data_IF_278103651742
#
_entry.id   IF_278103651742
#
_cell.length_a   1.000
_cell.length_b   1.000
_cell.length_c   1.000
_cell.angle_alpha   90.00
_cell.angle_beta   90.00
_cell.angle_gamma   90.00
#
_symmetry.space_group_name_H-M   'P 1'
#
loop_
_entity.id
_entity.type
_entity.pdbx_description
1 polymer ?
#
# COMPACT_ATOMS: atom_id res chain seq x y z
N UNK A 1 1.80 -4.70 16.54
CA UNK A 1 2.06 -4.40 15.48
C UNK A 1 2.32 -5.96 14.52
N UNK A 2 0.50 -6.05 14.00
CA UNK A 2 0.98 -7.32 13.51
C UNK A 2 0.80 -7.31 12.14
N UNK A 3 1.73 -8.36 11.98
CA UNK A 3 2.13 -8.33 10.70
C UNK A 3 1.60 -7.92 9.15
N UNK A 4 1.75 -6.58 8.74
CA UNK A 4 1.76 -6.70 7.22
C UNK A 4 2.18 -7.89 6.33
N UNK A 5 1.34 -8.01 5.25
CA UNK A 5 1.81 -9.30 4.90
C UNK A 5 2.95 -8.76 3.88
N UNK A 6 4.07 -8.96 3.64
CA UNK A 6 5.50 -8.88 3.20
C UNK A 6 5.46 -9.38 2.19
N UNK A 7 6.09 -9.10 0.82
CA UNK A 7 6.32 -9.78 -0.52
C UNK A 7 7.07 -10.92 -0.22
N UNK A 8 7.68 -11.04 0.33
CA UNK A 8 8.94 -11.94 0.70
C UNK A 8 9.96 -12.12 -0.70
N UNK A 9 11.31 -12.86 -0.68
CA UNK A 9 12.35 -13.00 -1.31
C UNK A 9 12.21 -13.53 -2.67
N UNK A 10 11.59 -15.02 -2.49
CA UNK A 10 10.99 -15.74 -3.75
C UNK A 10 9.89 -14.90 -4.92
N UNK A 11 9.44 -14.22 -4.00
CA UNK A 11 8.23 -13.32 -5.16
C UNK A 11 9.14 -12.23 -6.04
N UNK A 12 10.30 -11.44 -5.10
CA UNK A 12 10.77 -10.23 -5.71
C UNK A 12 12.15 -10.95 -6.77
N UNK A 13 12.56 -12.20 -6.73
CA UNK A 13 13.17 -12.59 -7.73
C UNK A 13 12.41 -13.13 -8.86
N UNK A 14 11.16 -13.46 -8.32
CA UNK A 14 10.32 -14.27 -9.60
C UNK A 14 10.41 -12.79 -10.42
N UNK A 15 9.77 -11.49 -9.44
CA UNK A 15 9.67 -9.93 -10.42
C UNK A 15 10.78 -9.56 -11.26
N UNK A 16 11.85 -9.84 -10.51
CA UNK A 16 13.50 -8.88 -11.20
C UNK A 16 13.82 -9.98 -12.29
N UNK A 17 13.27 -11.60 -12.23
CA UNK A 17 13.48 -12.25 -13.30
C UNK A 17 12.83 -11.80 -14.52
N UNK A 18 11.48 -11.50 -14.47
CA UNK A 18 10.70 -10.81 -15.24
C UNK A 18 11.25 -9.65 -15.97
N UNK A 19 11.42 -8.49 -15.08
CA UNK A 19 12.06 -7.51 -15.65
C UNK A 19 13.22 -8.10 -16.07
N UNK A 20 14.16 -8.47 -15.88
CA UNK A 20 15.25 -9.29 -16.53
C UNK A 20 15.15 -9.89 -18.19
N UNK A 21 13.95 -10.34 -17.94
CA UNK A 21 13.66 -11.11 -19.63
C UNK A 21 12.99 -10.15 -20.50
N UNK A 22 12.55 -8.95 -20.14
CA UNK A 22 11.46 -8.15 -21.06
C UNK A 22 12.62 -6.82 -20.77
N UNK A 23 13.35 -6.23 -21.46
CA UNK A 23 13.61 -5.10 -21.99
C UNK A 23 12.52 -3.71 -21.66
N UNK A 24 11.06 -3.84 -22.02
CA UNK A 24 10.32 -2.80 -21.97
C UNK A 24 9.60 -3.10 -20.27
N UNK A 25 9.79 -3.61 -19.30
CA UNK A 25 9.17 -4.26 -18.49
C UNK A 25 9.17 -2.58 -17.82
N UNK A 26 10.26 -1.86 -17.84
CA UNK A 26 10.09 -0.47 -16.99
C UNK A 26 9.12 0.58 -17.25
N UNK A 27 9.13 0.79 -18.80
CA UNK A 27 8.58 1.53 -19.60
C UNK A 27 6.85 1.07 -19.09
N UNK A 28 6.54 -0.23 -19.66
CA UNK A 28 5.64 -1.27 -19.51
C UNK A 28 4.65 -0.63 -18.35
N UNK A 29 5.29 -0.99 -17.07
CA UNK A 29 5.07 -0.77 -15.41
C UNK A 29 4.58 1.03 -15.31
N UNK A 30 4.98 1.84 -16.27
CA UNK A 30 5.39 3.34 -15.85
C UNK A 30 3.97 3.63 -16.86
N UNK A 31 3.53 3.22 -17.72
CA UNK A 31 2.51 3.71 -18.39
C UNK A 31 1.24 3.29 -17.98
N UNK A 32 1.03 2.00 -17.55
CA UNK A 32 -0.03 2.07 -16.39
C UNK A 32 -0.32 2.42 -15.11
N UNK A 33 1.32 2.71 -15.04
CA UNK A 33 1.37 3.45 -13.66
C UNK A 33 0.59 4.82 -13.85
N UNK A 34 0.88 5.42 -15.25
CA UNK A 34 0.39 6.51 -15.44
C UNK A 34 -1.10 6.74 -16.15
N UNK A 35 -1.58 5.78 -16.77
CA UNK A 35 -2.51 6.19 -17.23
C UNK A 35 -3.89 5.54 -16.54
N UNK A 36 -3.52 4.86 -15.39
CA UNK A 36 -4.48 4.40 -14.16
C UNK A 36 -5.88 4.01 -15.12
N UNK A 37 -6.67 3.95 -15.96
CA UNK A 37 -8.03 4.25 -16.54
C UNK A 37 -7.84 2.20 -17.26
N UNK A 38 -6.33 2.14 -17.47
CA UNK A 38 -6.09 1.06 -17.93
C UNK A 38 -6.24 0.78 -19.95
N UNK A 39 -5.04 -0.43 -20.29
CA UNK A 39 -4.70 0.03 -21.87
C UNK A 39 -4.77 -1.22 -22.32
N UNK A 40 -5.43 -1.98 -23.79
CA UNK A 40 -5.77 -2.70 -24.12
C UNK A 40 -3.93 -3.30 -24.66
N UNK A 41 -3.86 -4.78 -24.55
CA UNK A 41 -2.38 -5.07 -25.35
C UNK A 41 -2.16 -3.99 -26.35
N UNK A 42 -3.31 -3.94 -27.72
CA UNK A 42 -2.95 -2.91 -28.61
C UNK A 42 -2.55 -1.43 -28.60
N UNK A 43 -3.58 -1.05 -27.68
CA UNK A 43 -2.85 0.29 -26.97
C UNK A 43 -0.85 -0.11 -26.22
N UNK A 44 -0.72 -0.64 -25.38
CA UNK A 44 0.58 -1.19 -24.57
C UNK A 44 1.67 -0.88 -26.15
N UNK A 45 1.34 -2.02 -27.47
CA UNK A 45 2.06 -2.26 -28.03
C UNK A 45 2.23 -1.10 -29.09
N UNK A 46 1.08 -0.26 -29.36
CA UNK A 46 1.33 1.02 -30.04
C UNK A 46 2.11 1.89 -29.21
N UNK A 47 1.86 2.32 -28.03
CA UNK A 47 3.06 3.46 -27.04
C UNK A 47 4.33 3.00 -27.16
N UNK A 48 4.78 1.57 -26.72
CA UNK A 48 6.02 0.93 -26.55
C UNK A 48 6.47 0.58 -27.51
N UNK A 49 6.05 0.87 -28.75
CA UNK A 49 6.86 0.26 -30.21
C UNK A 49 7.20 -1.14 -29.94
N UNK A 50 6.35 -2.09 -29.45
CA UNK A 50 6.98 -3.19 -29.17
C UNK A 50 5.99 -4.25 -29.55
N UNK A 51 6.73 -5.74 -29.98
CA UNK A 51 5.88 -6.49 -30.28
C UNK A 51 4.54 -7.54 -29.42
N UNK A 52 3.47 -7.72 -30.45
CA UNK A 52 2.31 -8.45 -29.88
C UNK A 52 2.74 -9.22 -28.86
N UNK A 53 3.60 -10.68 -29.42
CA UNK A 53 3.71 -11.58 -28.31
C UNK A 53 4.92 -11.60 -27.64
N UNK A 54 5.32 -10.40 -27.22
CA UNK A 54 6.57 -10.31 -26.06
C UNK A 54 5.57 -9.34 -24.88
N UNK A 55 4.52 -8.35 -25.50
CA UNK A 55 4.15 -7.95 -24.38
C UNK A 55 3.24 -9.00 -23.80
N UNK A 56 2.54 -9.77 -24.61
CA UNK A 56 1.17 -10.62 -23.94
C UNK A 56 1.85 -11.27 -23.18
N UNK A 57 3.50 -11.87 -23.64
CA UNK A 57 3.99 -13.03 -22.47
C UNK A 57 4.18 -12.38 -21.09
N UNK A 58 4.35 -11.20 -20.99
CA UNK A 58 4.80 -9.96 -19.76
C UNK A 58 3.48 -10.02 -19.30
N UNK A 59 2.52 -9.91 -19.97
CA UNK A 59 1.13 -9.65 -19.15
C UNK A 59 0.89 -10.82 -18.41
N UNK A 60 0.85 -11.57 -19.31
CA UNK A 60 0.60 -13.36 -18.60
C UNK A 60 1.32 -13.19 -17.44
N UNK A 61 2.62 -13.33 -17.28
CA UNK A 61 3.18 -13.47 -16.04
C UNK A 61 3.21 -12.30 -15.38
N UNK A 62 2.72 -11.02 -15.44
CA UNK A 62 2.30 -10.30 -14.37
C UNK A 62 0.74 -10.76 -13.55
N UNK A 63 0.15 -11.04 -14.58
CA UNK A 63 -1.55 -11.39 -14.10
C UNK A 63 -0.98 -12.42 -12.80
N UNK A 64 -0.11 -13.41 -13.47
CA UNK A 64 -0.04 -14.89 -12.27
C UNK A 64 0.81 -14.29 -11.41
N UNK A 65 1.91 -13.30 -11.44
CA UNK A 65 2.17 -12.82 -10.26
C UNK A 65 1.41 -11.64 -9.18
N UNK A 66 0.26 -11.58 -9.75
CA UNK A 66 -1.23 -10.35 -9.55
C UNK A 66 -0.85 -9.20 -9.17
N UNK A 67 -0.13 -8.92 -10.16
CA UNK A 67 0.66 -7.56 -10.24
C UNK A 67 -0.45 -6.88 -11.34
N UNK A 68 -0.87 -7.22 -12.42
CA UNK A 68 -1.89 -6.88 -13.18
C UNK A 68 -3.30 -7.48 -13.32
N UNK A 69 -4.39 -6.62 -13.23
CA UNK A 69 -6.21 -7.02 -13.33
C UNK A 69 -6.16 -6.90 -14.73
N UNK A 70 -7.04 -7.61 -14.95
CA UNK A 70 -7.85 -7.52 -16.43
C UNK A 70 -9.19 -6.81 -15.95
N UNK A 71 -10.00 -6.16 -16.88
CA UNK A 71 -11.01 -5.53 -16.53
C UNK A 71 -11.27 -4.92 -17.76
N UNK A 72 -12.53 -6.00 -18.77
CA UNK A 72 -13.25 -5.07 -19.73
C UNK A 72 -12.43 -4.69 -21.35
N UNK A 73 -11.26 -5.97 -21.00
CA UNK A 73 -10.11 -6.53 -21.89
C UNK A 73 -8.63 -5.15 -22.01
N UNK A 74 -9.09 -4.32 -20.61
CA UNK A 74 -7.87 -3.51 -20.30
C UNK A 74 -7.07 -4.15 -19.30
N UNK A 75 -5.73 -4.05 -19.26
CA UNK A 75 -4.83 -4.44 -18.02
C UNK A 75 -4.81 -3.13 -17.27
N UNK A 76 -4.53 -3.33 -15.56
CA UNK A 76 -4.57 -2.02 -15.00
C UNK A 76 -3.73 -3.09 -13.77
N UNK A 77 -2.72 -1.58 -13.03
CA UNK A 77 -1.67 -2.49 -11.95
C UNK A 77 -2.76 -2.93 -11.05
N UNK A 78 -2.77 -4.07 -10.15
CA UNK A 78 -3.37 -3.69 -8.70
C UNK A 78 -2.58 -3.14 -7.66
N UNK A 79 -3.12 -3.24 -6.54
CA UNK A 79 -2.46 -2.33 -5.55
C UNK A 79 -1.48 -2.85 -5.09
N UNK A 80 -1.24 -4.20 -5.25
CA UNK A 80 0.31 -4.98 -5.18
C UNK A 80 1.22 -4.49 -6.30
N UNK A 81 0.87 -4.40 -7.35
CA UNK A 81 1.43 -3.76 -8.87
C UNK A 81 1.70 -2.59 -8.71
N UNK A 82 0.79 -1.18 -7.93
CA UNK A 82 1.41 -0.24 -7.89
C UNK A 82 2.92 -0.32 -6.68
N UNK A 83 2.63 -0.87 -5.96
CA UNK A 83 3.36 -1.04 -4.97
C UNK A 83 4.57 -1.37 -5.53
N UNK A 84 4.53 -2.83 -5.93
CA UNK A 84 5.62 -3.12 -6.60
C UNK A 84 6.49 -1.82 -8.00
N UNK A 85 5.83 -1.49 -8.44
CA UNK A 85 6.29 -0.03 -9.85
C UNK A 85 7.03 0.94 -8.46
N UNK A 86 6.68 1.22 -7.14
CA UNK A 86 7.02 2.05 -6.51
C UNK A 86 8.04 1.84 -5.86
N UNK A 87 8.27 0.57 -5.47
CA UNK A 87 9.62 -0.05 -4.89
C UNK A 87 10.71 -0.16 -5.59
N UNK A 88 10.06 -0.60 -7.11
CA UNK A 88 11.93 -1.07 -8.22
C UNK A 88 11.41 0.52 -8.94
N UNK A 89 11.09 1.53 -8.99
CA UNK A 89 11.14 2.91 -9.50
C UNK A 89 11.98 3.32 -9.22
N UNK A 90 12.46 3.34 -7.79
CA UNK A 90 13.35 3.54 -6.95
C UNK A 90 14.73 2.92 -6.65
N UNK A 91 14.97 2.01 -7.85
CA UNK A 91 15.94 0.80 -7.16
C UNK A 91 16.34 0.71 -9.15
N UNK A 92 17.82 1.18 -9.21
CA UNK A 92 18.18 1.45 -11.07
C UNK A 92 19.48 0.02 -10.37
N UNK A 93 18.77 -1.24 -10.98
CA UNK A 93 19.66 -2.23 -11.29
C UNK A 93 19.67 -2.35 -12.63
N UNK A 94 21.24 -2.23 -12.70
CA UNK A 94 22.25 -2.90 -13.94
C UNK A 94 21.45 -4.38 -14.48
N UNK A 95 21.55 -3.86 -16.08
CA UNK A 95 20.97 -5.47 -16.67
C UNK A 95 22.08 -6.51 -16.50
N UNK A 96 23.06 -6.77 -16.25
CA UNK A 96 24.24 -7.67 -16.02
C UNK A 96 23.63 -7.93 -14.45
N UNK A 97 23.81 -7.32 -13.51
CA UNK A 97 23.32 -7.53 -12.37
C UNK A 97 22.21 -8.70 -12.12
N UNK A 98 20.89 -7.96 -12.97
CA UNK A 98 19.92 -8.72 -13.06
C UNK A 98 20.13 -10.35 -14.15
N UNK A 99 20.71 -10.46 -14.50
CA UNK A 99 21.51 -11.60 -15.55
C UNK A 99 22.38 -12.21 -14.47
N UNK A 100 22.93 -12.41 -13.43
CA UNK A 100 23.59 -12.59 -12.69
C UNK A 100 22.69 -13.27 -11.37
N UNK A 101 21.84 -12.74 -10.89
CA UNK A 101 20.96 -12.97 -10.07
C UNK A 101 20.12 -13.97 -10.41
N UNK A 102 20.04 -13.93 -11.66
CA UNK A 102 18.40 -14.48 -12.16
C UNK A 102 18.99 -16.30 -11.86
N UNK A 103 20.58 -16.49 -12.08
CA UNK A 103 20.91 -17.61 -12.08
C UNK A 103 20.76 -18.27 -10.51
N UNK A 104 20.02 -19.72 -10.47
CA UNK A 104 19.84 -20.34 -9.83
C UNK A 104 20.67 -20.37 -8.32
N UNK A 105 21.16 -20.15 -7.48
CA UNK A 105 21.63 -20.29 -6.42
C UNK A 105 22.46 -19.35 -6.55
N UNK A 106 22.33 -18.04 -7.10
CA UNK A 106 23.40 -16.63 -7.08
C UNK A 106 23.27 -15.82 -5.79
N UNK A 107 21.82 -15.56 -4.95
CA UNK A 107 21.82 -14.94 -3.82
C UNK A 107 22.16 -15.89 -2.43
N UNK A 108 22.24 -17.61 -3.02
CA UNK A 108 22.44 -17.86 -1.73
C UNK A 108 24.13 -17.92 -1.42
N UNK A 109 24.89 -17.83 -2.96
CA UNK A 109 26.32 -17.75 -2.75
C UNK A 109 26.71 -16.00 -2.52
N UNK A 110 25.67 -15.34 -2.89
CA UNK A 110 26.05 -13.77 -2.19
C UNK A 110 25.72 -13.56 -0.19
N UNK A 111 24.64 -14.64 -0.43
CA UNK A 111 24.32 -14.40 1.25
C UNK A 111 25.58 -15.33 2.20
N UNK A 112 25.94 -15.89 1.76
CA UNK A 112 27.37 -16.81 2.17
C UNK A 112 28.39 -16.26 1.91
N UNK A 113 28.89 -15.21 1.41
CA UNK A 113 29.59 -14.18 1.40
C UNK A 113 29.86 -12.83 2.17
N UNK A 114 28.39 -12.42 2.45
CA UNK A 114 28.11 -11.61 3.54
C UNK A 114 28.62 -11.72 4.43
N UNK A 115 28.63 -12.80 4.97
CA UNK A 115 28.91 -13.26 6.59
C UNK A 115 30.45 -13.73 6.06
N UNK A 116 31.25 -13.19 5.20
CA UNK A 116 33.47 -13.04 5.07
C UNK A 116 33.38 -13.93 4.14
N UNK A 117 34.73 -13.90 3.96
CA UNK A 117 35.76 -14.75 2.50
C UNK A 117 35.11 -16.01 2.88
N UNK A 118 35.17 -16.69 1.43
CA UNK A 118 34.76 -18.69 1.61
C UNK A 118 35.36 -18.75 0.21
N UNK A 119 36.40 -20.14 0.70
CA UNK A 119 36.85 -20.83 -0.45
C UNK A 119 35.91 -21.69 -1.30
N UNK A 120 36.40 -22.15 -2.40
CA UNK A 120 35.33 -22.17 -3.43
C UNK A 120 34.90 -23.99 -2.86
N UNK A 121 35.48 -25.07 -2.25
CA UNK A 121 34.90 -25.92 -1.12
C UNK A 121 33.58 -25.40 -0.21
N UNK A 122 34.24 -24.58 0.60
CA UNK A 122 33.33 -24.10 1.27
C UNK A 122 31.71 -23.63 0.29
N UNK A 123 31.68 -22.46 -0.58
CA UNK A 123 30.58 -22.53 -0.97
C UNK A 123 30.15 -23.87 -1.75
N UNK A 124 30.41 -24.87 -2.42
CA UNK A 124 30.19 -25.76 -2.59
C UNK A 124 29.49 -26.92 -1.84
N UNK A 125 30.26 -27.07 -0.81
CA UNK A 125 29.74 -27.74 0.32
C UNK A 125 28.33 -27.17 1.04
N UNK A 126 28.41 -25.96 1.11
CA UNK A 126 27.03 -25.39 1.67
C UNK A 126 25.88 -24.89 0.84
N UNK A 127 26.35 -25.20 -0.83
CA UNK A 127 25.29 -24.86 -1.69
C UNK A 127 24.56 -26.55 -2.33
N UNK A 128 25.50 -27.20 -2.63
CA UNK A 128 25.45 -28.59 -3.04
C UNK A 128 24.67 -28.67 -4.27
N UNK A 129 25.50 -27.74 -5.23
CA UNK A 129 25.25 -28.03 -6.57
C UNK A 129 26.36 -28.51 -7.44
N UNK A 130 26.47 -28.67 -8.55
CA UNK A 130 27.58 -29.42 -9.56
C UNK A 130 28.28 -28.15 -9.68
N UNK A 131 29.63 -28.86 -9.82
CA UNK A 131 30.83 -28.10 -9.96
C UNK A 131 30.58 -26.92 -11.01
N UNK A 132 29.93 -27.50 -12.36
CA UNK A 132 29.91 -27.26 -13.53
C UNK A 132 28.94 -25.56 -13.37
N UNK A 133 27.90 -26.27 -12.57
CA UNK A 133 26.90 -24.79 -12.04
C UNK A 133 27.50 -23.64 -11.04
N UNK A 134 28.43 -24.70 -10.26
CA UNK A 134 29.17 -23.97 -9.26
C UNK A 134 29.88 -22.99 -10.18
N UNK A 135 31.03 -23.03 -10.97
CA UNK A 135 31.63 -22.37 -11.98
C UNK A 135 31.04 -20.78 -12.41
N UNK A 136 29.35 -21.73 -13.61
CA UNK A 136 28.52 -21.30 -14.21
C UNK A 136 27.95 -19.73 -13.54
N UNK A 137 27.88 -20.05 -11.85
CA UNK A 137 27.01 -19.25 -11.26
C UNK A 137 28.19 -17.81 -10.81
N UNK A 138 29.39 -18.33 -10.45
CA UNK A 138 30.98 -17.61 -9.67
C UNK A 138 31.06 -16.77 -10.99
N UNK A 139 31.66 -17.39 -12.34
CA UNK A 139 31.59 -16.77 -13.35
C UNK A 139 30.78 -15.47 -13.28
N UNK A 140 29.53 -15.78 -13.87
CA UNK A 140 28.57 -14.68 -14.06
C UNK A 140 28.32 -13.74 -12.74
N UNK A 141 28.43 -14.12 -11.57
CA UNK A 141 28.65 -12.91 -10.34
C UNK A 141 29.96 -12.22 -10.35
N UNK A 142 31.14 -12.63 -11.13
CA UNK A 142 32.40 -12.06 -11.17
C UNK A 142 32.61 -10.83 -12.33
N UNK A 143 31.91 -11.59 -13.38
CA UNK A 143 31.60 -10.84 -14.64
C UNK A 143 30.74 -9.61 -14.58
N UNK A 144 29.25 -9.69 -13.91
CA UNK A 144 28.69 -9.10 -13.07
C UNK A 144 29.62 -7.89 -12.10
N UNK A 145 30.38 -8.06 -11.54
CA UNK A 145 31.51 -7.20 -10.94
C UNK A 145 30.77 -7.31 -9.04
N UNK A 146 29.72 -8.72 -8.90
CA UNK A 146 28.92 -8.64 -7.85
C UNK A 146 29.74 -9.65 -6.59
N UNK A 147 30.74 -10.57 -7.45
CA UNK A 147 32.08 -11.06 -6.24
C UNK A 147 33.45 -10.62 -7.42
N UNK A 148 34.75 -10.59 -6.27
CA UNK A 148 35.74 -10.59 -6.66
C UNK A 148 36.46 -12.52 -6.51
N UNK A 149 37.31 -12.38 -6.82
CA UNK A 149 38.07 -13.85 -6.74
C UNK A 149 39.80 -13.38 -6.14
N UNK A 150 39.47 -13.42 -5.30
CA UNK A 150 41.02 -12.74 -3.91
C UNK A 150 42.26 -13.95 -4.56
N UNK A 151 42.79 -13.08 -4.62
CA UNK A 151 44.82 -13.72 -4.84
C UNK A 151 44.94 -14.81 -4.25
N UNK A 152 44.13 -16.19 -2.85
CA UNK A 152 44.41 -16.65 -2.46
C UNK A 152 43.15 -18.10 -3.02
N UNK A 153 42.43 -18.00 -3.39
CA UNK A 153 41.53 -18.65 -4.43
C UNK A 153 40.20 -18.52 -3.50
N UNK A 154 40.33 -17.89 -2.51
CA UNK A 154 38.84 -17.18 -2.19
C UNK A 154 37.84 -16.41 -3.21
N UNK A 155 36.86 -16.52 -2.07
CA UNK A 155 36.01 -15.50 -2.90
C UNK A 155 35.47 -14.37 -1.84
N UNK A 156 34.96 -12.94 -2.42
CA UNK A 156 34.45 -12.10 -1.28
C UNK A 156 33.41 -11.32 -1.95
N UNK A 157 32.90 -10.75 -1.81
CA UNK A 157 31.31 -9.44 -1.95
C UNK A 157 31.75 -8.13 -2.65
N UNK A 158 31.78 -8.10 -3.12
CA UNK A 158 31.86 -6.63 -3.48
C UNK A 158 30.56 -5.90 -2.91
N UNK A 159 30.70 -4.29 -2.68
CA UNK A 159 29.91 -2.95 -2.26
C UNK A 159 28.84 -3.21 -3.15
N UNK A 160 28.90 -3.80 -4.37
CA UNK A 160 27.70 -3.63 -5.20
C UNK A 160 26.98 -4.92 -5.17
N UNK A 161 27.83 -6.08 -4.74
CA UNK A 161 27.13 -7.44 -4.49
C UNK A 161 25.94 -7.09 -3.51
N UNK A 162 27.04 -6.55 -2.00
CA UNK A 162 26.09 -6.14 -1.01
C UNK A 162 25.05 -5.11 -1.27
N UNK A 163 25.11 -3.85 -2.16
CA UNK A 163 23.90 -3.34 -2.43
C UNK A 163 22.90 -3.54 -2.96
N UNK A 164 22.99 -4.49 -4.07
CA UNK A 164 21.82 -5.68 -4.51
C UNK A 164 21.29 -6.75 -3.41
N UNK A 165 21.94 -7.17 -2.50
CA UNK A 165 21.75 -8.08 -1.36
C UNK A 165 20.51 -6.86 -0.41
N UNK A 166 21.17 -5.75 -0.26
CA UNK A 166 20.29 -4.87 0.60
C UNK A 166 19.22 -4.48 0.26
N UNK A 167 19.43 -4.02 -1.25
CA UNK A 167 18.09 -3.67 -2.32
C UNK A 167 16.79 -4.97 -2.31
N UNK A 168 17.33 -6.23 -2.37
CA UNK A 168 16.64 -7.30 -2.82
C UNK A 168 15.51 -7.94 -1.12
N UNK A 169 16.66 -7.38 0.14
CA UNK A 169 15.77 -7.63 1.34
C UNK A 169 15.01 -6.48 1.52
N UNK A 170 15.35 -5.53 1.34
CA UNK A 170 14.57 -4.29 1.95
C UNK A 170 13.04 -4.37 0.96
N UNK A 171 13.56 -4.80 -0.36
CA UNK A 171 12.03 -5.41 -1.13
C UNK A 171 11.22 -5.88 -0.57
N UNK A 172 12.06 -7.15 -0.18
CA UNK A 172 11.23 -8.37 0.33
C UNK A 172 10.44 -7.99 1.82
N UNK A 173 11.22 -7.31 2.43
CA UNK A 173 10.73 -6.63 3.24
C UNK A 173 9.65 -5.51 3.90
N UNK A 174 9.44 -5.55 2.52
CA UNK A 174 8.36 -4.25 2.51
C UNK A 174 7.03 -4.93 2.28
N UNK A 175 6.25 -3.54 2.99
CA UNK A 175 4.47 -4.31 2.98
C UNK A 175 3.51 -4.18 1.80
N UNK A 176 2.81 -5.08 1.55
CA UNK A 176 1.97 -4.15 0.68
C UNK A 176 1.20 -3.26 0.91
N UNK A 177 0.20 -2.79 0.29
CA UNK A 177 -1.02 -1.59 0.62
C UNK A 177 -2.08 -2.74 0.40
N UNK A 178 -2.94 -3.04 1.31
CA UNK A 178 -4.22 -3.76 1.74
C UNK A 178 -5.63 -3.42 0.42
N UNK A 179 -5.57 -4.00 -0.17
CA UNK A 179 -7.13 -3.72 -1.43
C UNK A 179 -8.00 -3.12 -0.95
N UNK A 180 -8.84 -3.49 0.21
CA UNK A 180 -9.62 -4.01 0.36
C UNK A 180 -9.97 -3.11 1.92
N UNK A 181 -11.09 -2.26 2.13
CA UNK A 181 -10.94 -1.19 3.23
C UNK A 181 -12.69 -1.80 3.90
N UNK A 182 -12.80 -2.20 4.85
CA UNK A 182 -14.09 -2.59 5.37
C UNK A 182 -14.79 -2.00 6.49
N UNK A 183 -15.86 -1.21 6.11
CA UNK A 183 -15.87 0.24 6.77
C UNK A 183 -17.81 -0.34 7.60
N UNK A 184 -17.90 -0.29 9.01
CA UNK A 184 -19.21 0.85 9.37
C UNK A 184 -19.13 1.83 9.59
N UNK A 185 -20.28 2.84 9.18
CA UNK A 185 -20.27 4.42 9.92
C UNK A 185 -22.09 4.53 10.81
N UNK A 186 -21.84 5.09 11.84
CA UNK A 186 -23.17 5.04 12.14
C UNK A 186 -22.93 6.22 12.93
N UNK A 187 -24.04 7.25 13.59
CA UNK A 187 -23.89 8.19 14.08
C UNK A 187 -24.76 7.44 16.20
N UNK A 188 -24.49 8.25 16.80
CA UNK A 188 -24.76 7.63 18.18
C UNK A 188 -24.71 9.55 19.10
N UNK A 189 -26.12 9.65 19.82
CA UNK A 189 -26.46 11.14 20.90
C UNK A 189 -25.34 10.51 21.86
N UNK A 190 -24.52 12.02 21.57
CA UNK A 190 -23.58 12.71 22.97
C UNK A 190 -23.89 12.10 24.25
N UNK A 191 -25.29 11.81 24.61
CA UNK A 191 -25.96 11.60 26.18
C UNK A 191 -25.05 9.60 26.25
N UNK A 192 -25.21 8.90 25.04
CA UNK A 192 -24.98 7.52 24.96
C UNK A 192 -23.08 7.51 24.58
N UNK A 193 -22.51 8.47 24.88
CA UNK A 193 -20.98 8.33 24.82
C UNK A 193 -20.52 7.25 25.42
N UNK A 194 -20.72 7.31 27.45
CA UNK A 194 -20.11 6.26 27.77
C UNK A 194 -20.66 5.09 28.08
N UNK A 195 -21.84 4.70 27.98
CA UNK A 195 -22.34 3.68 27.20
C UNK A 195 -21.93 2.96 26.03
N UNK A 196 -21.43 3.95 25.00
CA UNK A 196 -20.52 3.24 24.01
C UNK A 196 -19.20 2.57 24.60
N UNK A 197 -18.63 3.44 25.43
CA UNK A 197 -16.80 3.10 25.78
C UNK A 197 -17.09 1.88 26.35
N UNK A 198 -17.94 2.09 27.76
CA UNK A 198 -18.15 0.87 28.45
C UNK A 198 -18.64 -0.58 27.32
N UNK A 199 -19.02 -0.44 26.18
CA UNK A 199 -19.06 -1.74 25.24
C UNK A 199 -17.69 -1.97 24.53
N UNK A 200 -16.86 -1.00 24.20
CA UNK A 200 -15.55 -1.16 23.40
C UNK A 200 -14.40 -1.43 24.84
N UNK A 201 -14.81 -1.23 25.68
CA UNK A 201 -13.91 -0.80 27.15
C UNK A 201 -12.56 -2.35 26.72
N UNK A 202 -13.49 -3.50 26.49
CA UNK A 202 -12.68 -4.73 26.73
C UNK A 202 -11.93 -5.06 25.51
N UNK A 203 -12.16 -4.30 24.79
CA UNK A 203 -11.56 -4.89 23.41
C UNK A 203 -9.84 -4.02 22.58
N UNK A 204 -10.10 -2.74 23.76
CA UNK A 204 -8.89 -1.88 23.33
C UNK A 204 -7.50 -2.05 24.03
N UNK A 205 -6.46 -1.98 22.72
CA UNK A 205 -5.42 -2.64 23.10
C UNK A 205 -4.67 -1.07 22.81
N UNK A 206 -5.03 -0.15 22.06
CA UNK A 206 -4.79 0.92 22.28
C UNK A 206 -5.44 2.33 21.97
N UNK A 207 -4.78 3.22 22.39
CA UNK A 207 -6.01 4.99 22.28
C UNK A 207 -4.99 6.09 21.95
N UNK A 208 -5.84 6.75 21.13
CA UNK A 208 -5.26 7.72 20.76
C UNK A 208 -6.23 9.27 20.41
N UNK A 209 -6.08 10.37 21.07
CA UNK A 209 -6.86 11.29 21.25
C UNK A 209 -5.83 12.68 19.84
N UNK A 210 -6.44 12.64 18.85
CA UNK A 210 -6.22 13.50 17.58
C UNK A 210 -6.98 14.79 17.78
N UNK A 211 -6.80 16.02 17.36
CA UNK A 211 -7.37 16.82 16.01
C UNK A 211 -6.81 16.66 14.91
N UNK A 212 -8.38 16.19 13.78
CA UNK A 212 -7.60 16.32 12.64
C UNK A 212 -8.41 16.59 11.42
N UNK A 213 -7.61 17.51 10.40
CA UNK A 213 -7.98 18.11 9.71
C UNK A 213 -8.52 17.81 8.21
N UNK A 214 -8.96 16.77 7.60
CA UNK A 214 -8.71 16.68 6.32
C UNK A 214 -9.41 17.53 4.85
N UNK A 215 -8.51 17.75 4.54
CA UNK A 215 -8.46 18.58 3.11
C UNK A 215 -8.91 18.00 1.66
N UNK A 216 -9.77 18.05 0.85
CA UNK A 216 -10.28 17.26 -0.24
C UNK A 216 -9.44 18.44 -1.40
N UNK A 217 -8.98 17.62 -2.26
CA UNK A 217 -8.58 18.42 -3.18
C UNK A 217 -8.75 18.06 -4.85
N UNK A 218 -9.15 18.58 -5.44
CA UNK A 218 -9.58 18.35 -6.88
C UNK A 218 -8.47 19.04 -8.00
N UNK A 219 -7.78 18.28 -8.79
CA UNK A 219 -7.06 18.72 -9.96
C UNK A 219 -8.29 19.68 -10.99
N UNK A 220 -7.88 20.47 -10.84
CA UNK A 220 -8.27 21.25 -12.18
C UNK A 220 -8.08 20.89 -13.56
N UNK A 221 -9.19 20.77 -13.99
CA UNK A 221 -9.19 19.80 -15.53
C UNK A 221 -9.63 17.99 -15.36
N UNK A 222 -9.18 17.87 -14.08
CA UNK A 222 -10.35 16.05 -13.79
C UNK A 222 -11.67 16.33 -14.13
N UNK A 223 -12.67 15.57 -14.65
CA UNK A 223 -14.23 15.75 -14.65
C UNK A 223 -14.70 14.96 -13.63
N UNK A 224 -15.78 15.20 -12.96
CA UNK A 224 -16.11 14.57 -12.06
C UNK A 224 -16.45 12.98 -11.75
N UNK A 225 -15.64 12.45 -11.45
CA UNK A 225 -15.80 10.76 -11.51
C UNK A 225 -15.81 10.41 -9.43
N UNK A 226 -16.78 10.17 -8.84
CA UNK A 226 -17.07 10.59 -7.46
C UNK A 226 -16.10 9.28 -6.65
N UNK A 227 -15.26 8.41 -7.44
CA UNK A 227 -14.91 7.10 -7.34
C UNK A 227 -13.10 7.36 -7.36
N UNK A 228 -12.41 9.22 -7.19
CA UNK A 228 -10.92 9.23 -7.10
C UNK A 228 -11.10 10.63 -6.61
N UNK A 229 -10.19 10.83 -5.70
CA UNK A 229 -10.01 12.37 -4.89
C UNK A 229 -8.57 11.87 -3.81
N UNK A 230 -7.84 12.98 -4.13
CA UNK A 230 -6.79 13.91 -3.27
C UNK A 230 -7.00 13.94 -2.24
N UNK A 231 -6.28 13.46 -1.21
CA UNK A 231 -6.47 13.94 0.42
C UNK A 231 -5.54 14.35 1.26
N UNK A 232 -4.99 15.80 1.39
CA UNK A 232 -3.93 16.14 2.46
C UNK A 232 -5.08 15.88 3.60
N UNK A 233 -4.14 15.50 5.07
CA UNK A 233 -4.75 15.31 6.26
C UNK A 233 -3.72 16.21 7.41
N UNK A 234 -3.57 16.71 7.94
CA UNK A 234 -3.05 17.57 9.11
C UNK A 234 -3.84 16.44 10.14
N UNK A 235 -2.61 15.99 11.43
CA UNK A 235 -3.29 15.54 12.30
C UNK A 235 -2.26 15.82 13.34
N UNK A 236 -3.10 16.37 14.43
CA UNK A 236 -2.42 16.83 15.78
C UNK A 236 -2.70 16.65 17.03
N UNK A 237 -1.99 15.59 17.33
CA UNK A 237 -2.13 15.22 18.88
C UNK A 237 -2.34 16.16 19.60
N UNK A 238 -3.62 15.67 20.76
CA UNK A 238 -4.40 16.37 21.86
C UNK A 238 -3.29 16.75 23.28
N UNK A 239 -2.47 15.42 23.07
CA UNK A 239 -1.53 14.79 24.30
C UNK A 239 -0.19 15.50 23.59
N UNK A 240 0.10 16.33 24.05
CA UNK A 240 1.48 17.41 24.03
C UNK A 240 2.34 16.88 24.58
N UNK A 241 3.57 16.07 23.93
CA UNK A 241 5.23 15.70 24.22
C UNK A 241 5.71 15.78 23.28
N UNK A 242 7.17 15.92 23.17
CA UNK A 242 8.17 16.05 22.28
C UNK A 242 8.26 15.01 21.45
N UNK A 243 7.59 13.52 21.36
CA UNK A 243 7.81 12.76 20.87
C UNK A 243 6.57 12.49 19.83
N UNK A 244 5.22 13.03 20.36
CA UNK A 244 4.32 13.39 18.84
C UNK A 244 4.03 14.83 18.66
N UNK A 245 4.75 14.82 17.50
CA UNK A 245 4.56 16.13 16.36
C UNK A 245 3.05 16.26 15.62
N UNK A 246 2.99 16.91 15.06
CA UNK A 246 1.64 17.03 13.76
C UNK A 246 2.10 16.06 12.87
N UNK A 247 1.53 15.59 12.17
CA UNK A 247 1.66 14.21 10.95
C UNK A 247 1.19 14.99 10.04
N UNK A 248 1.80 14.95 8.69
CA UNK A 248 0.92 15.55 7.52
C UNK A 248 0.78 14.30 6.43
N UNK A 249 -0.20 13.95 5.98
CA UNK A 249 0.09 12.74 4.95
C UNK A 249 -1.10 13.11 3.59
N UNK A 250 -0.61 12.97 2.53
CA UNK A 250 -1.10 13.31 1.36
C UNK A 250 -1.44 11.54 1.19
N UNK A 251 -3.14 11.76 0.76
CA UNK A 251 -3.62 10.31 0.70
C UNK A 251 -3.98 9.93 -0.83
N UNK A 252 -3.89 9.37 -1.69
CA UNK A 252 -4.62 9.40 -3.45
C UNK A 252 -5.58 7.93 -2.78
N UNK A 253 -6.68 8.07 -3.56
CA UNK A 253 -7.51 6.77 -3.37
C UNK A 253 -8.46 7.15 -4.55
N UNK A 254 -8.55 5.27 -5.12
CA UNK A 254 -9.57 5.32 -5.68
C UNK A 254 -10.48 4.43 -5.91
N UNK A 255 -11.71 4.26 -5.60
CA UNK A 255 -12.72 3.51 -5.52
C UNK A 255 -12.79 2.55 -7.04
N UNK A 256 -12.61 1.37 -6.63
CA UNK A 256 -12.86 0.55 -7.73
C UNK A 256 -14.45 -0.25 -8.12
N UNK A 257 -14.94 -0.93 -6.99
CA UNK A 257 -16.10 -1.32 -6.63
C UNK A 257 -16.20 -1.09 -4.95
N UNK A 258 -17.83 -1.14 -4.47
CA UNK A 258 -18.22 -0.89 -3.02
C UNK A 258 -19.50 -2.21 -3.02
N UNK A 259 -19.28 -2.59 -2.31
CA UNK A 259 -20.60 -3.97 -2.08
C UNK A 259 -21.14 -3.83 -0.47
N UNK A 260 -22.22 -3.66 -0.40
CA UNK A 260 -22.47 -4.24 1.21
C UNK A 260 -22.67 -5.74 1.27
N UNK A 261 -22.14 -5.67 3.12
CA UNK A 261 -22.25 -6.65 3.66
C UNK A 261 -23.10 -6.53 5.34
N UNK A 262 -24.25 -6.75 5.18
CA UNK A 262 -25.05 -6.22 6.31
C UNK A 262 -25.12 -5.11 6.24
N UNK A 263 -24.55 -4.63 7.23
CA UNK A 263 -24.55 -3.13 8.25
C UNK A 263 -23.38 -2.77 7.38
N UNK A 264 -22.44 -3.09 6.80
CA UNK A 264 -20.82 -2.71 6.43
C UNK A 264 -20.64 -2.97 4.61
N UNK A 265 -19.95 -1.67 4.71
CA UNK A 265 -19.70 -2.04 3.14
C UNK A 265 -18.37 -2.45 3.08
N UNK A 266 -18.02 -3.11 2.19
CA UNK A 266 -16.66 -3.25 1.76
C UNK A 266 -16.27 -2.38 0.28
N UNK A 267 -15.36 -2.28 0.52
CA UNK A 267 -14.17 -1.09 -0.14
C UNK A 267 -13.44 -1.91 -1.05
N UNK A 268 -13.58 -1.82 -2.54
CA UNK A 268 -11.97 -2.36 -3.35
C UNK A 268 -11.79 -1.10 -3.90
N UNK A 269 -10.22 -0.95 -3.47
CA UNK A 269 -9.61 0.84 -4.01
C UNK A 269 -8.44 0.41 -3.91
N UNK A 270 -7.93 1.15 -5.00
CA UNK A 270 -6.45 1.56 -4.97
C UNK A 270 -6.16 2.74 -4.25
N UNK A 271 -5.09 2.41 -3.41
CA UNK A 271 -4.45 3.76 -2.63
C UNK A 271 -3.06 4.11 -2.58
N UNK A 272 -2.73 4.91 -2.20
CA UNK A 272 -1.02 5.65 -1.92
C UNK A 272 -1.69 6.58 -1.15
N UNK A 273 -0.44 6.28 -0.08
CA UNK A 273 -0.05 7.28 1.20
C UNK A 273 1.10 7.55 1.34
N UNK A 274 1.78 8.52 1.51
CA UNK A 274 2.82 9.60 1.89
C UNK A 274 3.04 10.20 3.15
N UNK A 275 3.83 10.55 3.54
CA UNK A 275 4.11 11.44 4.87
C UNK A 275 4.72 12.65 3.96
N UNK A 276 4.33 13.37 4.65
CA UNK A 276 4.54 15.10 3.49
C UNK A 276 5.15 16.05 4.52
N UNK A 277 5.82 16.94 4.02
CA UNK A 277 6.63 17.79 4.99
C UNK A 277 5.96 19.35 4.90
N UNK A 278 5.80 19.68 5.78
CA UNK A 278 5.00 20.90 6.12
C UNK A 278 5.96 21.65 6.40
N UNK A 279 6.08 23.65 5.83
CA UNK A 279 4.64 23.76 4.95
C UNK A 279 4.61 23.25 3.55
N UNK A 280 6.24 22.75 3.46
CA UNK A 280 6.19 22.27 1.95
C UNK A 280 4.99 21.92 1.04
N UNK A 281 4.41 21.47 1.53
CA UNK A 281 2.95 20.38 0.63
C UNK A 281 2.02 21.30 0.50
N UNK A 282 1.58 22.33 1.38
CA UNK A 282 0.80 23.91 1.00
C UNK A 282 1.29 24.10 -0.48
N UNK A 283 2.83 24.87 -0.12
CA UNK A 283 2.96 26.00 -1.74
C UNK A 283 3.22 24.42 -3.19
N UNK A 284 3.24 23.52 -2.92
CA UNK A 284 3.10 22.52 -3.95
C UNK A 284 1.81 22.54 -4.41
N UNK A 285 0.69 22.28 -3.38
CA UNK A 285 -0.81 22.45 -3.93
C UNK A 285 -1.22 23.54 -4.61
N UNK A 286 -0.82 24.36 -3.92
CA UNK A 286 -0.95 25.54 -4.45
C UNK A 286 -0.43 25.88 -5.75
N UNK A 287 1.10 25.76 -6.24
CA UNK A 287 1.81 25.58 -7.69
C UNK A 287 1.03 24.86 -8.52
N UNK A 288 0.77 23.81 -8.32
CA UNK A 288 -0.47 23.22 -8.77
C UNK A 288 -1.90 23.41 -9.12
N UNK A 289 -1.99 24.43 -8.59
CA UNK A 289 -3.04 24.86 -8.94
C UNK A 289 -4.23 24.51 -8.40
N UNK A 290 -4.18 23.53 -7.40
CA UNK A 290 -5.18 22.39 -6.65
C UNK A 290 -6.14 23.00 -5.89
N UNK A 291 -7.64 22.98 -6.07
CA UNK A 291 -8.70 23.65 -5.27
C UNK A 291 -8.57 22.72 -3.72
N UNK A 292 -8.83 23.52 -2.98
CA UNK A 292 -9.10 23.10 -2.04
C UNK A 292 -10.71 22.97 -1.78
N UNK A 293 -11.04 21.82 -2.42
CA UNK A 293 -12.55 21.32 -2.38
C UNK A 293 -13.56 21.89 -1.01
N UNK A 294 -12.48 21.31 0.13
CA UNK A 294 -13.71 21.46 1.16
C UNK A 294 -12.61 20.90 2.46
N UNK A 295 -12.71 21.56 3.45
CA UNK A 295 -12.12 21.26 5.35
C UNK A 295 -12.92 21.19 5.81
N UNK A 296 -12.50 19.54 6.83
CA UNK A 296 -13.27 19.00 7.71
C UNK A 296 -12.80 18.97 8.82
N UNK A 297 -13.16 19.07 9.77
CA UNK A 297 -12.15 19.25 11.07
C UNK A 297 -13.05 18.22 12.48
N UNK A 298 -12.07 17.91 12.77
CA UNK A 298 -12.61 17.28 13.81
C UNK A 298 -11.99 16.72 14.98
N UNK A 299 -12.52 16.42 16.49
CA UNK A 299 -11.91 15.53 17.20
C UNK A 299 -11.95 14.09 16.80
N UNK A 300 -10.90 13.62 17.10
CA UNK A 300 -10.85 11.89 16.50
C UNK A 300 -10.39 11.09 18.03
N UNK A 301 -10.93 10.26 18.36
CA UNK A 301 -10.55 9.21 19.59
C UNK A 301 -10.33 8.09 18.54
N UNK A 302 -8.98 7.66 17.97
CA UNK A 302 -8.50 6.15 17.79
C UNK A 302 -8.79 5.07 18.78
N UNK A 303 -9.13 4.48 18.19
CA UNK A 303 -9.35 2.87 19.27
C UNK A 303 -8.45 2.15 18.52
N UNK A 304 -7.77 0.98 18.96
CA UNK A 304 -7.13 0.06 18.44
C UNK A 304 -7.31 -1.37 19.06
N UNK A 305 -8.12 -2.32 18.46
CA UNK A 305 -8.84 -3.27 18.85
C UNK A 305 -8.50 -4.71 18.24
N UNK A 306 -8.43 -5.90 18.88
CA UNK A 306 -8.60 -6.95 18.17
C UNK A 306 -8.76 -7.22 16.83
N UNK A 307 -7.78 -8.17 16.41
CA UNK A 307 -7.92 -8.49 14.71
C UNK A 307 -7.37 -7.36 13.35
N UNK A 308 -7.00 -6.25 14.08
CA UNK A 308 -6.44 -5.33 13.61
C UNK A 308 -7.83 -4.09 12.84
N UNK A 309 -8.95 -4.40 13.74
CA UNK A 309 -9.90 -3.34 13.66
C UNK A 309 -9.40 -1.87 14.38
N UNK A 310 -9.77 -0.73 14.15
CA UNK A 310 -9.57 0.62 13.91
C UNK A 310 -11.30 0.91 14.59
N UNK A 311 -11.37 1.42 15.77
CA UNK A 311 -12.43 2.22 16.14
C UNK A 311 -12.45 3.23 16.04
N UNK A 312 -12.90 4.59 15.10
CA UNK A 312 -12.64 6.11 15.66
C UNK A 312 -14.18 6.60 16.15
N UNK A 313 -14.27 7.16 16.87
CA UNK A 313 -14.99 7.96 17.70
C UNK A 313 -14.58 9.71 17.00
N UNK A 314 -15.58 9.93 16.24
CA UNK A 314 -15.45 11.61 15.87
C UNK A 314 -16.19 12.57 16.09
N UNK A 315 -16.12 13.53 16.73
CA UNK A 315 -16.73 15.10 16.86
C UNK A 315 -16.52 15.94 16.11
N UNK A 316 -17.61 16.31 15.13
CA UNK A 316 -16.50 17.12 13.85
C UNK A 316 -17.12 18.03 14.37
N UNK A 317 -15.90 19.37 14.31
CA UNK A 317 -15.89 20.74 14.62
C UNK A 317 -16.65 21.66 13.65
N UNK A 318 -16.25 21.10 12.26
CA UNK A 318 -16.36 21.99 11.41
C UNK A 318 -16.24 20.98 10.03
N UNK A 319 -17.68 20.99 9.09
CA UNK A 319 -18.86 22.00 9.83
C UNK A 319 -19.48 21.65 11.18
N UNK A 320 -19.58 22.72 12.44
CA UNK A 320 -20.15 22.42 13.24
C UNK A 320 -21.65 21.66 13.17
N UNK A 321 -22.05 20.28 14.33
CA UNK A 321 -22.66 19.40 14.35
C UNK A 321 -22.67 19.27 15.95
N UNK A 322 -23.75 20.12 16.34
CA UNK A 322 -24.41 19.71 17.52
C UNK A 322 -24.83 18.33 18.21
N UNK A 323 -24.63 17.84 19.51
CA UNK A 323 -24.76 16.54 20.17
C UNK A 323 -25.32 14.93 19.76
N UNK A 324 -24.11 15.03 18.13
CA UNK A 324 -24.11 14.34 17.65
C UNK A 324 -22.72 13.36 17.62
N UNK A 325 -22.20 12.76 18.18
CA UNK A 325 -20.89 11.70 17.67
C UNK A 325 -20.98 10.57 16.60
N UNK A 326 -19.54 10.92 15.91
CA UNK A 326 -19.81 9.76 14.70
C UNK A 326 -18.93 8.88 15.27
N UNK A 327 -19.47 7.12 14.75
CA UNK A 327 -18.47 6.49 14.79
C UNK A 327 -18.02 5.33 14.12
N UNK A 328 -16.63 5.30 13.57
CA UNK A 328 -16.43 4.41 12.26
C UNK A 328 -15.38 3.43 12.45
N UNK A 329 -16.03 2.04 12.43
CA UNK A 329 -15.86 0.76 12.48
C UNK A 329 -14.78 0.27 11.27
N UNK A 330 -13.94 0.41 11.45
CA UNK A 330 -12.64 0.27 9.78
C UNK A 330 -12.03 -1.25 10.34
N UNK A 331 -11.85 -1.85 9.09
CA UNK A 331 -10.62 -2.98 8.75
C UNK A 331 -9.95 -3.03 7.81
N UNK A 332 -8.76 -3.31 7.21
CA UNK A 332 -8.11 -3.21 6.27
C UNK A 332 -7.88 -5.06 5.56
N UNK A 333 -8.07 -5.05 4.27
CA UNK A 333 -8.42 -6.77 4.29
C UNK A 333 -6.97 -6.87 2.25
N UNK A 334 -6.17 -7.98 2.52
CA UNK A 334 -5.95 -8.14 1.07
C UNK A 334 -6.71 -8.64 0.02
N UNK A 335 -7.41 -9.45 0.59
CA UNK A 335 -8.62 -10.16 -0.65
C UNK A 335 -9.97 -10.23 -0.33
N UNK A 336 -10.67 -10.64 -1.46
CA UNK A 336 -12.22 -10.73 -0.78
C UNK A 336 -12.81 -11.65 0.06
N UNK A 337 -12.43 -12.87 0.65
CA UNK A 337 -12.51 -13.82 1.61
C UNK A 337 -12.27 -12.94 2.97
N UNK A 338 -11.25 -12.41 3.06
CA UNK A 338 -10.60 -11.96 4.19
C UNK A 338 -11.62 -10.85 4.29
N UNK A 339 -11.99 -10.12 3.65
CA UNK A 339 -13.17 -8.66 3.65
C UNK A 339 -14.45 -8.96 4.48
N UNK A 340 -14.55 -10.53 4.00
CA UNK A 340 -16.23 -11.20 4.37
C UNK A 340 -15.51 -11.53 5.61
N UNK A 341 -14.64 -12.32 6.14
CA UNK A 341 -14.60 -12.76 7.37
C UNK A 341 -14.51 -11.18 8.14
N UNK A 342 -13.72 -10.18 8.15
CA UNK A 342 -13.46 -9.05 8.57
C UNK A 342 -15.17 -8.49 8.81
N UNK A 343 -15.97 -8.50 7.51
CA UNK A 343 -17.19 -7.79 7.65
C UNK A 343 -18.42 -8.57 9.01
N UNK A 344 -18.17 -9.71 8.94
CA UNK A 344 -18.90 -10.41 9.99
C UNK A 344 -18.25 -10.31 11.41
N UNK A 345 -17.53 -9.62 12.16
CA UNK A 345 -17.10 -9.35 13.17
C UNK A 345 -17.22 -7.75 13.29
N UNK A 346 -17.23 -6.96 12.20
CA UNK A 346 -17.59 -5.62 12.61
C UNK A 346 -19.12 -5.57 12.52
N UNK A 347 -19.99 -6.68 11.98
CA UNK A 347 -21.65 -6.51 12.09
C UNK A 347 -21.56 -7.27 13.34
N UNK A 348 -21.17 -8.03 13.81
CA UNK A 348 -21.09 -8.32 15.71
C UNK A 348 -20.88 -6.91 16.14
N UNK A 349 -19.70 -6.41 16.22
CA UNK A 349 -19.51 -5.53 17.45
C UNK A 349 -20.63 -4.28 17.05
N UNK A 350 -21.09 -4.07 15.52
CA UNK A 350 -22.35 -2.90 15.62
C UNK A 350 -23.78 -3.62 16.19
N UNK A 351 -23.78 -4.76 16.22
CA UNK A 351 -25.06 -5.57 17.17
C UNK A 351 -25.04 -4.98 18.60
N UNK A 352 -23.89 -5.37 19.08
CA UNK A 352 -23.53 -5.40 20.54
C UNK A 352 -23.65 -4.43 20.80
N UNK A 353 -23.01 -3.32 20.29
CA UNK A 353 -23.27 -1.62 20.32
C UNK A 353 -25.02 -1.08 20.46
N UNK A 354 -25.24 -1.82 18.97
CA UNK A 354 -27.07 -1.41 19.17
C UNK A 354 -28.35 -1.71 19.55
N UNK A 355 -28.18 -2.95 20.61
CA UNK A 355 -28.82 -3.11 21.58
C UNK A 355 -29.04 -2.21 22.60
N UNK A 356 -27.54 -1.87 22.26
CA UNK A 356 -27.31 -0.73 24.28
C UNK A 356 -27.82 0.57 24.03
N UNK A 357 -27.25 0.86 22.83
CA UNK A 357 -27.27 2.43 22.34
C UNK A 357 -28.28 2.76 21.15
N UNK A 358 -28.47 3.79 21.04
CA UNK A 358 -29.64 3.95 19.71
C UNK A 358 -28.30 4.46 18.69
N UNK A 359 -28.21 3.61 17.57
CA UNK A 359 -27.72 4.42 16.45
C UNK A 359 -28.70 4.62 15.13
N UNK A 360 -27.71 5.56 14.80
CA UNK A 360 -28.46 5.90 12.74
C UNK A 360 -27.12 5.59 11.72
N UNK A 361 -27.63 4.69 10.97
CA UNK A 361 -26.59 4.10 10.04
C UNK A 361 -26.65 5.51 9.10
N UNK A 362 -25.29 5.65 8.81
CA UNK A 362 -24.60 6.53 7.43
C UNK A 362 -24.00 5.26 6.50
N UNK A 363 -24.91 5.23 5.03
CA UNK A 363 -24.23 5.19 4.28
C UNK A 363 -23.44 6.22 3.13
N UNK A 364 -23.35 7.07 3.85
CA UNK A 364 -22.47 8.27 2.84
C UNK A 364 -21.19 8.83 3.67
N UNK A 365 -20.02 8.77 3.45
CA UNK A 365 -18.86 9.57 3.70
C UNK A 365 -19.28 10.83 4.33
N UNK A 366 -18.62 11.65 5.10
CA UNK A 366 -18.42 12.99 5.40
C UNK A 366 -18.79 13.80 4.40
N UNK A 367 -17.62 13.40 3.41
CA UNK A 367 -17.94 14.40 2.49
C UNK A 367 -19.78 14.37 2.02
N UNK A 368 -19.93 13.29 1.23
CA UNK A 368 -21.34 13.06 0.63
C UNK A 368 -22.42 13.13 1.97
N UNK A 369 -22.48 13.35 3.17
CA UNK A 369 -23.35 13.39 3.54
C UNK A 369 -23.31 15.18 4.46
N UNK A 370 -22.35 15.97 4.00
CA UNK A 370 -22.22 17.54 3.99
C UNK A 370 -23.32 17.85 2.73
N UNK A 371 -22.51 17.28 1.59
CA UNK A 371 -22.98 17.59 0.23
C UNK A 371 -24.52 17.34 -0.01
N UNK A 372 -25.10 16.69 0.88
CA UNK A 372 -26.95 16.03 0.36
C UNK A 372 -27.29 17.03 1.38
N UNK A 373 -27.09 17.76 2.61
CA UNK A 373 -27.57 18.45 3.20
C UNK A 373 -28.26 17.68 4.91
N UNK A 374 -27.72 16.40 4.61
CA UNK A 374 -27.91 15.54 5.50
C UNK A 374 -27.18 16.00 7.06
N UNK A 375 -26.06 16.23 6.60
CA UNK A 375 -24.97 17.49 8.11
C UNK A 375 -25.54 18.57 7.57
N UNK A 376 -26.40 19.57 7.85
CA UNK A 376 -26.65 20.82 8.16
C UNK A 376 -25.43 21.92 8.51
N UNK A 377 -25.16 22.34 7.83
CA UNK A 377 -24.01 23.58 8.75
C UNK A 377 -25.03 24.20 9.21
N UNK A 378 -25.23 24.66 10.63
CA UNK A 378 -25.91 25.78 10.87
C UNK A 378 -24.75 27.15 10.89
N UNK A 379 -25.38 28.04 10.05
CA UNK A 379 -24.23 29.34 9.88
C UNK A 379 -24.42 29.80 11.75
#
# INVERSE_FOLDING_TARGET
MRELRRIGEDKILQILDVKASFPVFDDFMHILYMRREGLSTKEICSILHADYNQIYRLISKLIHLEILKEKQNKFILSQKGIDIYKCLSNSDFDASFLNAIRKKHSITILKMLENGKRSWKDLYRGTRISQSSMKNVLDALIDAGLVVREKQGEYSITDDGRSILNAIKRMSDMHFTPGFEIQAKFSVNLSDFSRLYDIISDMIEAEEDVRQSDYYIRPVRWYDTSYTYLRYREEIPLKHSLKRTPSHILTWTRLIDKRKYGNVWILNREREEMNVEHPSIVFFLEFLNAELEKKIVKRRKKIEAEEAIMINIDNIEEPHIRDVTFVEIKANAWDYDESVGKAEVINQIMSDISEKVRTKSMSKSYFEAIQSGIITSYR
#
